data_IF_919174690770
#
_entry.id   IF_919174690770
#
_cell.length_a   1.000
_cell.length_b   1.000
_cell.length_c   1.000
_cell.angle_alpha   90.00
_cell.angle_beta   90.00
_cell.angle_gamma   90.00
#
_symmetry.space_group_name_H-M   'P 1'
#
loop_
_entity.id
_entity.type
_entity.pdbx_description
1 polymer ?
#
# COMPACT_ATOMS: atom_id res chain seq x y z
N UNK A 1 0.60 26.23 -0.80
CA UNK A 1 0.16 25.42 -1.99
C UNK A 1 1.66 24.81 -1.89
N UNK A 2 2.34 24.17 -1.88
CA UNK A 2 3.35 23.76 -2.29
C UNK A 2 3.67 23.56 -3.70
N UNK A 3 4.81 23.37 -4.13
CA UNK A 3 4.35 23.28 -6.01
C UNK A 3 4.17 21.55 -5.86
N UNK A 4 3.69 21.29 -7.23
CA UNK A 4 3.92 19.83 -7.15
C UNK A 4 5.43 19.16 -6.94
N UNK A 5 4.95 18.08 -6.86
CA UNK A 5 6.34 17.49 -6.30
C UNK A 5 6.71 16.85 -8.04
N UNK A 6 7.78 16.81 -8.36
CA UNK A 6 7.80 15.79 -9.60
C UNK A 6 7.61 14.64 -9.67
N UNK A 7 8.15 14.15 -10.77
CA UNK A 7 7.61 12.42 -11.11
C UNK A 7 8.64 12.15 -10.43
N UNK A 8 8.67 10.93 -9.29
CA UNK A 8 10.05 10.28 -8.93
C UNK A 8 10.81 9.31 -9.85
N UNK A 9 10.41 9.17 -11.11
CA UNK A 9 11.10 8.58 -11.89
C UNK A 9 12.07 9.31 -12.62
N UNK A 10 11.41 10.85 -12.71
CA UNK A 10 12.64 11.92 -13.53
C UNK A 10 13.39 12.33 -12.63
N UNK A 11 13.17 12.15 -10.86
CA UNK A 11 14.42 12.27 -10.51
C UNK A 11 15.27 11.14 -9.57
N UNK A 12 14.78 10.04 -9.99
CA UNK A 12 15.56 8.96 -9.71
C UNK A 12 15.46 8.40 -8.32
N UNK A 13 14.18 9.19 -7.60
CA UNK A 13 13.68 8.69 -6.85
C UNK A 13 13.07 7.41 -6.48
N UNK A 14 13.76 6.35 -5.87
CA UNK A 14 13.10 5.26 -5.31
C UNK A 14 11.41 4.73 -4.82
N UNK A 15 10.53 4.25 -4.75
CA UNK A 15 9.60 3.73 -4.41
C UNK A 15 9.47 3.77 -2.88
N UNK A 16 9.04 4.51 -2.01
CA UNK A 16 9.08 4.56 -0.63
C UNK A 16 8.47 3.27 0.40
N UNK A 17 8.93 2.85 0.77
CA UNK A 17 8.23 1.64 1.68
C UNK A 17 8.28 1.52 3.36
N UNK A 18 7.02 0.97 4.02
CA UNK A 18 7.21 0.42 4.76
C UNK A 18 6.14 -0.75 5.52
N UNK A 19 6.52 -1.12 6.59
CA UNK A 19 6.25 -2.39 6.55
C UNK A 19 4.77 -3.11 7.86
N UNK A 20 3.53 -3.35 7.48
CA UNK A 20 2.85 -3.45 8.55
C UNK A 20 3.00 -4.80 9.41
N UNK A 21 2.77 -5.25 10.26
CA UNK A 21 2.43 -5.74 11.53
C UNK A 21 1.18 -6.90 10.91
N UNK A 22 0.88 -7.95 10.15
CA UNK A 22 0.32 -8.51 9.65
C UNK A 22 -0.76 -8.82 11.03
N UNK A 23 -0.37 -9.36 11.73
CA UNK A 23 -1.02 -10.25 12.91
C UNK A 23 -2.15 -9.10 13.51
N UNK A 24 -2.35 -7.74 13.44
CA UNK A 24 -2.56 -6.95 14.62
C UNK A 24 -3.86 -6.24 13.60
N UNK A 25 -2.94 -5.90 12.29
CA UNK A 25 -3.89 -4.87 11.60
C UNK A 25 -4.58 -5.23 10.47
N UNK A 26 -4.46 -6.54 9.70
CA UNK A 26 -5.27 -6.89 9.13
C UNK A 26 -6.85 -7.34 9.47
N UNK A 27 -7.89 -7.33 8.87
CA UNK A 27 -9.18 -7.37 9.10
C UNK A 27 -9.93 -7.79 8.04
N UNK A 28 -10.60 -8.86 7.65
CA UNK A 28 -10.81 -9.72 6.92
C UNK A 28 -12.83 -9.01 6.53
N UNK A 29 -13.19 -9.14 5.41
CA UNK A 29 -14.27 -8.55 4.77
C UNK A 29 -15.78 -8.48 5.65
N UNK A 30 -16.43 -7.18 5.88
CA UNK A 30 -17.08 -7.17 6.71
C UNK A 30 -16.87 -6.88 8.26
N UNK A 31 -15.06 -7.09 8.51
CA UNK A 31 -14.91 -6.16 9.95
C UNK A 31 -14.85 -5.27 10.13
N UNK A 32 -15.09 -4.84 11.76
CA UNK A 32 -15.14 -3.81 12.07
C UNK A 32 -13.14 -3.07 12.21
N UNK A 33 -13.37 -2.21 12.68
CA UNK A 33 -11.80 -0.66 12.43
C UNK A 33 -12.80 0.02 13.68
N UNK A 34 -11.82 -0.05 14.70
CA UNK A 34 -11.99 1.09 15.82
C UNK A 34 -10.79 2.34 15.62
N UNK A 35 -11.84 3.49 15.49
CA UNK A 35 -10.62 4.56 15.17
C UNK A 35 -9.92 4.73 16.03
N UNK A 36 -8.37 4.49 16.28
CA UNK A 36 -7.25 5.36 17.34
C UNK A 36 -8.31 5.95 17.93
N UNK A 37 -8.49 6.38 19.24
CA UNK A 37 -8.70 7.71 20.12
C UNK A 37 -7.62 8.59 20.22
N UNK A 38 -6.18 8.04 19.95
CA UNK A 38 -5.18 9.19 19.83
C UNK A 38 -5.24 10.16 18.58
N UNK A 39 -5.25 9.62 17.72
CA UNK A 39 -5.73 10.41 16.22
C UNK A 39 -7.24 10.79 16.36
N UNK A 40 -6.84 12.30 15.64
CA UNK A 40 -8.24 13.17 15.18
C UNK A 40 -8.00 13.34 13.59
N UNK A 41 -6.77 12.93 12.92
CA UNK A 41 -6.74 12.80 11.36
C UNK A 41 -6.93 11.11 10.76
N UNK A 42 -8.06 11.05 10.93
CA UNK A 42 -8.12 9.25 10.16
C UNK A 42 -8.34 9.17 8.80
N UNK A 43 -7.65 8.93 8.03
CA UNK A 43 -7.64 8.81 7.01
C UNK A 43 -7.90 7.23 5.89
N UNK A 44 -8.19 7.23 5.15
CA UNK A 44 -8.29 6.27 4.03
C UNK A 44 -7.35 6.25 2.75
N UNK A 45 -7.20 5.01 2.38
CA UNK A 45 -6.22 4.86 1.27
C UNK A 45 -6.80 3.15 0.39
N UNK A 46 -7.24 3.61 -0.68
CA UNK A 46 -8.07 2.18 -1.20
C UNK A 46 -6.73 1.93 -2.15
N UNK A 47 -6.47 0.71 -2.02
CA UNK A 47 -5.04 0.10 -3.10
C UNK A 47 -5.47 -0.98 -3.66
N UNK A 48 -5.01 -1.56 -5.19
CA UNK A 48 -5.13 -3.00 -5.20
C UNK A 48 -3.80 -3.15 -4.64
N UNK A 49 -3.83 -4.88 -4.23
CA UNK A 49 -2.75 -5.41 -3.22
C UNK A 49 -2.39 -6.65 -4.28
N UNK A 50 -0.61 -6.67 -4.59
CA UNK A 50 -0.16 -7.72 -4.91
C UNK A 50 -0.33 -8.53 -3.88
N UNK A 51 -0.29 -9.96 -4.23
CA UNK A 51 -0.37 -11.21 -3.47
C UNK A 51 0.48 -11.93 -4.01
N UNK A 52 1.79 -12.47 -3.48
CA UNK A 52 3.14 -12.88 -3.93
C UNK A 52 3.03 -14.81 -4.47
N UNK A 53 2.91 -15.15 -5.33
CA UNK A 53 2.44 -16.81 -5.63
C UNK A 53 4.11 -17.75 -5.42
N UNK A 54 5.18 -16.86 -5.40
CA UNK A 54 6.50 -17.80 -5.64
C UNK A 54 7.46 -16.79 -4.82
N UNK A 55 8.53 -17.42 -4.12
CA UNK A 55 9.63 -17.27 -3.18
C UNK A 55 10.54 -16.36 -4.41
N UNK A 56 10.54 -15.26 -4.21
CA UNK A 56 11.46 -14.59 -5.25
C UNK A 56 12.55 -13.95 -4.51
N UNK A 57 13.71 -13.37 -4.90
CA UNK A 57 14.91 -12.83 -4.24
C UNK A 57 15.78 -12.18 -5.38
N UNK A 58 16.41 -10.54 -5.67
CA UNK A 58 16.95 -9.86 -6.90
C UNK A 58 16.56 -10.37 -8.24
N UNK A 59 15.28 -10.40 -8.36
CA UNK A 59 14.41 -10.42 -9.55
C UNK A 59 14.25 -9.02 -10.29
N UNK A 60 14.70 -9.23 -11.68
CA UNK A 60 14.54 -7.58 -12.48
C UNK A 60 12.66 -7.88 -12.70
N UNK A 61 12.66 -5.86 -12.96
CA UNK A 61 11.19 -5.88 -13.67
C UNK A 61 10.63 -6.68 -14.58
N UNK A 62 11.15 -7.55 -15.79
CA UNK A 62 10.62 -7.89 -16.47
C UNK A 62 10.10 -9.19 -16.29
N UNK A 63 10.46 -9.72 -15.20
CA UNK A 63 10.01 -10.77 -14.46
C UNK A 63 9.57 -10.73 -13.46
N UNK A 64 9.01 -9.88 -12.52
CA UNK A 64 8.74 -9.37 -11.46
C UNK A 64 7.52 -10.18 -11.63
N UNK A 65 6.11 -10.06 -12.62
CA UNK A 65 5.04 -10.31 -12.57
C UNK A 65 5.11 -11.69 -12.70
N UNK A 66 6.00 -12.51 -12.77
CA UNK A 66 5.72 -13.97 -13.05
C UNK A 66 5.82 -14.65 -11.54
N UNK A 67 6.10 -13.98 -10.37
CA UNK A 67 6.12 -14.20 -8.71
C UNK A 67 4.90 -14.04 -8.06
N UNK A 68 3.70 -13.12 -9.01
CA UNK A 68 2.72 -13.06 -8.62
C UNK A 68 1.40 -14.08 -8.75
N UNK A 69 0.71 -14.23 -7.45
CA UNK A 69 -0.38 -15.09 -7.56
C UNK A 69 -1.61 -14.62 -7.77
N UNK A 70 -1.73 -13.14 -7.53
CA UNK A 70 -2.87 -12.70 -8.05
C UNK A 70 -3.28 -11.18 -6.72
N UNK A 71 -4.29 -10.59 -6.80
CA UNK A 71 -4.56 -9.30 -6.47
C UNK A 71 -5.73 -9.26 -5.07
N UNK A 72 -5.60 -8.70 -4.87
CA UNK A 72 -7.11 -8.08 -3.52
C UNK A 72 -6.80 -6.75 -3.44
N UNK A 73 -8.11 -6.13 -2.56
CA UNK A 73 -8.03 -4.96 -2.19
C UNK A 73 -8.00 -4.85 -0.67
N UNK A 74 -7.23 -3.64 -0.44
CA UNK A 74 -6.66 -3.46 1.26
C UNK A 74 -7.18 -1.80 0.75
N UNK A 75 -7.41 -1.43 2.37
CA UNK A 75 -7.71 -0.10 2.97
C UNK A 75 -6.40 0.60 3.72
N UNK A 76 -5.33 0.64 3.23
CA UNK A 76 -4.03 1.51 4.22
C UNK A 76 -4.81 2.47 5.02
N UNK A 77 -5.28 2.15 5.87
CA UNK A 77 -5.82 3.20 6.93
C UNK A 77 -4.82 3.82 7.97
N UNK A 78 -4.90 4.90 8.02
CA UNK A 78 -3.83 5.91 8.13
C UNK A 78 -4.55 6.89 9.64
N UNK A 79 -3.47 7.23 10.78
CA UNK A 79 -3.82 8.18 11.66
C UNK A 79 -2.88 9.54 10.87
N UNK A 80 -2.83 10.61 10.12
CA UNK A 80 -2.13 11.41 9.44
C UNK A 80 -1.05 12.07 10.64
N UNK A 81 -1.97 12.00 11.76
CA UNK A 81 -1.55 13.35 12.58
C UNK A 81 -0.09 12.64 13.38
N UNK A 82 -0.16 11.31 12.78
CA UNK A 82 0.69 10.61 13.81
C UNK A 82 1.99 10.00 12.80
N UNK A 83 2.03 10.60 11.62
CA UNK A 83 2.98 10.59 10.26
C UNK A 83 4.43 11.41 11.22
N UNK A 84 4.05 12.43 11.58
CA UNK A 84 5.29 13.20 12.10
C UNK A 84 5.27 13.18 13.75
N UNK A 85 6.26 12.84 14.05
CA UNK A 85 6.64 12.95 16.19
C UNK A 85 6.87 14.35 16.06
N UNK A 86 5.70 14.78 17.13
CA UNK A 86 5.55 15.95 17.76
C UNK A 86 7.10 16.62 18.67
N UNK A 87 7.60 17.72 18.24
CA UNK A 87 8.96 18.21 18.78
C UNK A 87 10.26 17.31 17.96
N UNK A 88 10.50 16.75 17.26
CA UNK A 88 11.31 15.93 16.26
C UNK A 88 11.91 17.02 15.48
N UNK A 89 13.54 17.06 15.10
CA UNK A 89 13.99 18.08 14.69
C UNK A 89 13.57 18.18 13.05
N UNK A 90 13.09 18.63 12.38
CA UNK A 90 12.74 18.52 10.88
C UNK A 90 14.24 18.25 10.15
N UNK A 91 13.76 16.68 8.77
CA UNK A 91 15.00 16.43 8.41
C UNK A 91 15.68 15.75 9.16
N UNK A 92 15.31 15.32 10.36
CA UNK A 92 16.19 14.01 11.35
C UNK A 92 15.91 12.74 11.04
N UNK A 93 17.09 11.83 11.61
CA UNK A 93 15.42 10.07 11.32
C UNK A 93 14.84 9.77 12.05
N UNK A 94 14.70 11.00 12.93
CA UNK A 94 13.54 10.42 14.01
C UNK A 94 12.28 11.26 14.30
N UNK A 95 11.60 12.21 12.49
CA UNK A 95 10.91 13.04 12.15
C UNK A 95 9.71 12.41 11.95
N UNK A 96 10.17 10.71 11.30
CA UNK A 96 8.77 10.17 10.79
C UNK A 96 8.36 8.75 12.02
N UNK A 97 7.42 8.42 12.07
CA UNK A 97 6.70 7.46 12.80
C UNK A 97 5.75 6.47 11.87
N UNK A 98 5.86 5.80 11.29
CA UNK A 98 5.37 4.90 10.11
C UNK A 98 4.27 3.53 10.87
N UNK A 99 5.11 3.42 11.97
CA UNK A 99 4.57 2.42 13.09
C UNK A 99 3.54 3.11 13.89
N UNK A 100 3.08 4.63 14.35
CA UNK A 100 2.12 4.83 15.06
C UNK A 100 0.99 4.88 13.81
N UNK A 101 1.71 5.57 12.85
CA UNK A 101 0.28 6.41 11.93
C UNK A 101 -0.66 4.81 11.24
N UNK A 102 0.42 3.63 10.69
CA UNK A 102 -0.03 2.65 9.85
C UNK A 102 -0.23 1.31 10.28
N UNK A 103 0.34 0.97 11.71
CA UNK A 103 -0.03 0.10 12.29
C UNK A 103 -0.66 -0.40 14.17
N UNK A 104 -1.52 0.96 13.64
CA UNK A 104 -2.57 0.48 14.95
C UNK A 104 -3.57 -1.08 14.44
N UNK A 105 -4.39 -1.21 15.56
CA UNK A 105 -4.71 -2.50 15.52
C UNK A 105 -6.30 -2.52 14.37
N UNK A 106 -6.35 -3.36 12.95
CA UNK A 106 -7.31 -2.85 12.56
C UNK A 106 -7.00 -2.35 10.82
N UNK A 107 -5.96 -1.32 11.44
CA UNK A 107 -5.17 -0.78 10.01
C UNK A 107 -5.24 -1.44 8.55
N UNK A 108 -5.08 -2.20 8.59
CA UNK A 108 -5.37 -2.94 7.27
C UNK A 108 -6.45 -3.86 6.81
N UNK A 109 -7.77 -3.45 6.65
CA UNK A 109 -8.72 -3.93 5.87
C UNK A 109 -8.31 -4.63 4.87
N UNK A 110 -8.47 -6.00 4.64
CA UNK A 110 -8.14 -7.02 3.43
C UNK A 110 -9.46 -7.66 2.69
N UNK A 111 -9.14 -8.00 1.53
CA UNK A 111 -9.91 -8.95 0.89
C UNK A 111 -11.38 -7.98 -0.26
N UNK A 112 -12.27 -9.06 -0.49
CA UNK A 112 -12.92 -10.16 0.45
C UNK A 112 -11.82 -11.68 0.18
N UNK A 113 -11.65 -11.85 -1.15
CA UNK A 113 -11.06 -13.16 -2.21
C UNK A 113 -9.74 -12.32 -2.93
N UNK A 114 -8.86 -13.06 -3.34
CA UNK A 114 -7.89 -12.90 -3.75
C UNK A 114 -7.90 -13.37 -5.19
N UNK A 115 -8.13 -12.52 -6.32
CA UNK A 115 -8.25 -12.81 -7.81
C UNK A 115 -7.32 -13.81 -8.46
N UNK A 116 -6.97 -14.78 -8.75
CA UNK A 116 -5.77 -15.30 -9.58
C UNK A 116 -5.52 -14.07 -10.90
N UNK A 117 -4.01 -13.81 -11.29
CA UNK A 117 -3.56 -12.53 -11.86
C UNK A 117 -3.71 -13.51 -13.32
N UNK A 118 -4.58 -14.87 -13.54
CA UNK A 118 -4.45 -15.19 -14.45
C UNK A 118 -6.30 -14.50 -15.24
N UNK A 119 -7.15 -14.25 -14.05
CA UNK A 119 -8.17 -14.09 -14.17
C UNK A 119 -8.53 -12.46 -14.91
N UNK A 120 -7.47 -11.58 -14.21
CA UNK A 120 -6.95 -10.01 -14.86
C UNK A 120 -6.20 -9.73 -16.02
N UNK A 121 -6.95 -9.46 -17.17
CA UNK A 121 -6.33 -8.76 -18.68
C UNK A 121 -5.82 -8.06 -18.32
N UNK A 122 -5.64 -6.74 -17.57
CA UNK A 122 -4.91 -5.74 -17.53
C UNK A 122 -5.02 -5.59 -16.09
N UNK A 123 -3.74 -5.41 -15.14
CA UNK A 123 -4.21 -5.11 -13.88
C UNK A 123 -3.68 -3.51 -13.61
N UNK A 124 -3.28 -2.99 -14.64
CA UNK A 124 -2.96 -1.85 -14.60
C UNK A 124 -3.95 -0.57 -15.17
N UNK A 125 -5.04 -1.26 -15.37
CA UNK A 125 -6.22 -0.48 -16.05
C UNK A 125 -7.56 -0.78 -15.35
N UNK A 126 -7.85 -1.04 -13.72
CA UNK A 126 -8.91 -1.28 -12.84
C UNK A 126 -9.46 0.14 -12.25
N UNK A 127 -10.76 0.15 -12.65
CA UNK A 127 -11.11 1.45 -11.59
C UNK A 127 -11.29 0.64 -10.18
N UNK A 128 -10.75 2.02 -9.40
CA UNK A 128 -10.73 1.96 -7.79
C UNK A 128 -11.45 2.95 -7.70
N UNK A 129 -12.97 2.24 -6.76
CA UNK A 129 -13.83 3.57 -5.83
C UNK A 129 -13.90 3.03 -4.45
N UNK A 130 -13.94 4.15 -3.97
CA UNK A 130 -14.42 3.86 -2.06
C UNK A 130 -15.32 4.82 -1.67
N UNK A 131 -16.23 4.30 -0.98
CA UNK A 131 -17.47 5.28 -0.48
C UNK A 131 -16.75 5.15 0.84
N UNK A 132 -17.32 6.29 1.72
CA UNK A 132 -17.78 6.63 3.11
C UNK A 132 -18.94 6.92 2.93
N UNK A 133 -20.08 6.16 3.99
CA UNK A 133 -21.47 5.92 3.95
C UNK A 133 -21.64 5.58 2.18
N UNK A 134 -22.37 7.07 2.27
CA UNK A 134 -23.25 6.73 0.89
C UNK A 134 -22.47 7.67 -0.16
N UNK A 135 -21.23 8.21 0.20
CA UNK A 135 -20.90 9.31 -0.18
C UNK A 135 -19.13 8.68 -1.21
N UNK A 136 -19.25 9.15 -2.41
CA UNK A 136 -17.82 8.85 -3.12
C UNK A 136 -16.66 9.62 -2.86
N UNK A 137 -15.72 8.92 -2.26
CA UNK A 137 -14.26 9.71 -1.70
C UNK A 137 -13.06 9.70 -2.54
N UNK A 138 -13.09 8.36 -2.87
CA UNK A 138 -11.94 7.73 -3.86
C UNK A 138 -12.63 7.35 -5.39
N UNK A 139 -11.92 7.96 -6.29
CA UNK A 139 -12.61 7.44 -7.73
C UNK A 139 -11.11 7.74 -8.66
N UNK A 140 -10.63 6.65 -9.00
CA UNK A 140 -9.22 6.50 -9.37
C UNK A 140 -9.75 5.07 -10.60
N UNK A 141 -7.98 4.98 -11.23
CA UNK A 141 -7.74 3.91 -11.52
C UNK A 141 -6.50 3.26 -11.65
N UNK A 142 -6.19 2.32 -11.54
CA UNK A 142 -4.25 1.49 -10.96
C UNK A 142 -3.55 1.88 -12.39
N UNK A 143 -3.75 2.89 -13.91
CA UNK A 143 -3.11 3.19 -14.60
C UNK A 143 -2.51 4.49 -14.23
N UNK A 144 -3.23 5.05 -12.99
CA UNK A 144 -2.77 6.48 -12.32
C UNK A 144 -1.78 6.13 -10.95
N UNK A 145 -1.19 4.97 -11.21
CA UNK A 145 -0.13 4.47 -10.11
C UNK A 145 0.99 4.95 -10.53
N UNK A 146 2.14 6.03 -9.98
CA UNK A 146 3.33 6.40 -10.70
C UNK A 146 4.21 5.41 -10.28
N UNK A 147 4.37 4.09 -9.39
CA UNK A 147 5.34 2.63 -9.85
C UNK A 147 4.52 1.59 -9.88
N UNK A 148 4.82 0.73 -10.61
CA UNK A 148 3.71 -0.07 -11.14
C UNK A 148 4.08 -0.85 -10.47
N UNK A 149 3.29 -2.36 -10.73
CA UNK A 149 3.48 -3.79 -9.61
C UNK A 149 4.85 -4.44 -9.88
N UNK A 150 5.30 -4.38 -11.29
CA UNK A 150 6.36 -5.06 -11.59
C UNK A 150 7.85 -4.22 -10.95
N UNK A 151 7.51 -3.27 -11.39
CA UNK A 151 8.59 -2.11 -10.04
C UNK A 151 8.60 -2.51 -8.83
N UNK A 152 7.66 -2.72 -8.42
CA UNK A 152 7.74 -2.31 -7.26
C UNK A 152 8.08 -4.02 -6.24
N UNK A 153 7.44 -4.78 -6.75
CA UNK A 153 7.89 -6.71 -6.88
C UNK A 153 9.12 -6.66 -6.81
N UNK A 154 10.09 -6.40 -8.23
CA UNK A 154 11.67 -6.38 -8.35
C UNK A 154 12.34 -5.48 -7.23
N UNK A 155 11.69 -3.67 -6.72
CA UNK A 155 12.16 -3.21 -5.89
C UNK A 155 12.21 -3.46 -4.58
N UNK A 156 11.21 -4.23 -4.30
CA UNK A 156 11.16 -5.21 -2.66
C UNK A 156 12.11 -6.28 -2.66
N UNK A 157 11.79 -7.50 -3.77
CA UNK A 157 12.78 -8.48 -3.61
C UNK A 157 14.91 -8.24 -3.79
N UNK A 158 14.82 -6.77 -4.01
CA UNK A 158 16.26 -6.73 -4.13
C UNK A 158 16.65 -6.41 -2.75
N UNK A 159 15.25 -6.36 -1.88
CA UNK A 159 15.79 -5.97 -0.50
C UNK A 159 15.67 -7.18 0.75
N UNK A 160 14.98 -7.64 0.51
CA UNK A 160 14.52 -8.78 0.87
C UNK A 160 14.19 -10.12 0.23
N UNK A 161 14.08 -11.13 0.74
CA UNK A 161 13.03 -12.52 -0.01
C UNK A 161 11.63 -11.99 0.11
N UNK A 162 11.23 -12.22 -0.61
CA UNK A 162 9.20 -12.29 -0.77
C UNK A 162 8.73 -13.86 -0.69
N UNK A 163 8.37 -14.48 -0.22
CA UNK A 163 7.33 -15.69 0.20
C UNK A 163 6.16 -15.75 -0.38
N UNK A 164 5.59 -17.07 -0.73
CA UNK A 164 4.33 -17.18 -1.12
C UNK A 164 3.29 -16.56 0.30
N UNK A 165 2.43 -16.31 -0.14
CA UNK A 165 0.97 -14.93 0.49
C UNK A 165 1.93 -13.87 1.20
N UNK A 166 3.36 -13.55 0.92
CA UNK A 166 3.43 -12.21 1.25
C UNK A 166 2.56 -10.95 0.52
N UNK A 167 1.77 -10.08 0.77
CA UNK A 167 1.09 -8.65 0.40
C UNK A 167 2.05 -7.75 0.32
N UNK A 168 1.99 -7.49 -0.97
CA UNK A 168 2.60 -5.87 -1.28
C UNK A 168 1.04 -4.84 -1.41
N UNK A 169 1.11 -3.68 -0.57
CA UNK A 169 -0.03 -2.68 -0.51
C UNK A 169 1.06 -1.99 -1.86
N UNK A 170 0.52 -1.48 -3.10
CA UNK A 170 1.03 -0.69 -3.48
C UNK A 170 0.91 1.07 -3.99
N UNK A 171 0.26 1.16 -3.01
CA UNK A 171 0.25 2.55 -3.22
C UNK A 171 -1.05 3.59 -3.75
N UNK A 172 -1.77 4.06 -3.35
CA UNK A 172 -3.25 4.62 -3.28
C UNK A 172 -3.17 5.84 -4.35
N UNK A 173 -3.73 5.55 -5.67
CA UNK A 173 -3.70 6.41 -6.93
C UNK A 173 -4.85 7.65 -6.87
#
# INVERSE_FOLDING_TARGET
>A
NLPPEPDPHDIGMPPWLFIRTARNTMVGHGGSVTIPAYSKQFDWELEVAVVIGRECKDIDVAHAMEYVAGYTIINDLSARDFMKRPHAIPGSAMEYDWISQKNFDGACPIGPWIVPSADIADPLNLDLKLWVNDTLMQDSNTGNMIFKYAELVAFLSQRFTLYPGDVVATGTP
#
